data_IF_634195646185
#
_entry.id   IF_634195646185
#
_cell.length_a   1.000
_cell.length_b   1.000
_cell.length_c   1.000
_cell.angle_alpha   90.00
_cell.angle_beta   90.00
_cell.angle_gamma   90.00
#
_symmetry.space_group_name_H-M   'P 1'
#
loop_
_entity.id
_entity.type
_entity.pdbx_description
1 polymer ?
#
# COMPACT_ATOMS: atom_id res chain seq x y z
N UNK A 1 22.70 -19.21 -12.05
CA UNK A 1 21.41 -19.32 -11.55
C UNK A 1 20.95 -18.44 -11.09
N UNK A 2 20.03 -17.26 -12.10
CA UNK A 2 19.79 -15.77 -11.62
C UNK A 2 18.34 -16.30 -10.39
N UNK A 3 18.22 -15.91 -9.28
CA UNK A 3 17.11 -16.25 -8.69
C UNK A 3 16.75 -15.04 -9.20
N UNK A 4 15.14 -15.45 -9.63
CA UNK A 4 13.97 -14.62 -10.12
C UNK A 4 13.46 -13.98 -8.47
N UNK A 5 13.86 -12.65 -8.07
CA UNK A 5 13.40 -12.30 -7.24
C UNK A 5 11.90 -11.91 -7.27
N UNK A 6 11.06 -11.84 -6.19
CA UNK A 6 9.53 -11.52 -6.30
C UNK A 6 9.58 -10.34 -6.59
N UNK A 7 8.24 -9.67 -7.73
CA UNK A 7 8.22 -8.66 -7.67
C UNK A 7 7.29 -7.16 -7.03
N UNK A 8 8.24 -6.86 -6.43
CA UNK A 8 7.46 -6.17 -5.25
C UNK A 8 6.93 -5.17 -5.12
N UNK A 9 6.25 -4.90 -6.98
CA UNK A 9 6.07 -3.67 -7.22
C UNK A 9 6.35 -2.40 -6.68
N UNK A 10 8.05 -2.56 -6.87
CA UNK A 10 8.46 -1.17 -6.37
C UNK A 10 8.20 -0.45 -6.96
N UNK A 11 8.28 1.28 -6.16
CA UNK A 11 7.56 2.55 -7.06
C UNK A 11 8.71 2.91 -7.92
N UNK A 12 7.84 2.99 -9.43
CA UNK A 12 8.58 3.76 -10.49
C UNK A 12 8.56 4.65 -10.64
N UNK A 13 9.30 5.48 -11.60
CA UNK A 13 9.96 7.31 -11.77
C UNK A 13 8.50 7.03 -12.43
N UNK A 14 7.40 6.84 -13.19
CA UNK A 14 6.37 7.19 -13.52
C UNK A 14 5.47 7.56 -12.97
N UNK A 15 5.00 6.31 -11.72
CA UNK A 15 4.43 6.43 -10.94
C UNK A 15 4.39 7.79 -9.49
N UNK A 16 5.79 8.23 -9.71
CA UNK A 16 6.12 9.11 -8.85
C UNK A 16 6.08 10.28 -9.18
N UNK A 17 6.06 10.60 -10.61
CA UNK A 17 5.39 11.71 -11.36
C UNK A 17 4.20 12.17 -11.02
N UNK A 18 2.85 11.03 -11.04
CA UNK A 18 1.61 11.80 -10.21
C UNK A 18 1.89 12.44 -9.05
N UNK A 19 2.61 12.30 -8.34
CA UNK A 19 2.55 12.81 -6.76
C UNK A 19 3.31 14.00 -6.97
N UNK A 20 4.08 15.11 -8.17
CA UNK A 20 4.90 15.74 -7.95
C UNK A 20 4.04 16.91 -8.13
N UNK A 21 4.15 18.18 -7.87
CA UNK A 21 3.88 19.31 -8.32
C UNK A 21 3.68 19.73 -9.72
N UNK A 22 2.68 19.17 -10.63
CA UNK A 22 2.97 19.52 -11.74
C UNK A 22 2.82 21.30 -12.53
N UNK A 23 1.92 22.25 -11.03
CA UNK A 23 1.93 23.33 -11.32
C UNK A 23 2.81 24.38 -11.05
N UNK A 24 4.43 23.63 -10.93
CA UNK A 24 5.43 24.22 -10.32
C UNK A 24 6.52 24.04 -11.34
N UNK A 25 7.67 24.63 -11.48
CA UNK A 25 9.26 23.88 -12.48
C UNK A 25 9.47 23.33 -11.09
N UNK A 26 10.43 22.08 -12.34
CA UNK A 26 11.07 20.95 -11.37
C UNK A 26 12.24 21.88 -10.86
N UNK A 27 12.72 21.06 -9.76
CA UNK A 27 14.02 21.53 -8.84
C UNK A 27 15.25 22.10 -9.43
N UNK A 28 15.92 22.88 -9.34
CA UNK A 28 17.27 22.88 -9.90
C UNK A 28 18.33 21.80 -10.50
N UNK A 29 18.47 22.26 -11.66
CA UNK A 29 19.27 20.76 -12.09
C UNK A 29 18.15 20.10 -12.51
N UNK A 30 17.10 20.00 -12.76
CA UNK A 30 16.38 19.34 -13.48
C UNK A 30 15.50 19.84 -14.35
N UNK A 31 15.92 19.36 -15.79
CA UNK A 31 14.90 19.40 -16.71
C UNK A 31 13.75 19.12 -16.76
N UNK A 32 12.87 18.55 -16.20
CA UNK A 32 11.10 17.94 -16.16
C UNK A 32 11.30 17.38 -14.63
N UNK A 33 10.14 17.24 -14.30
CA UNK A 33 9.63 16.66 -13.31
C UNK A 33 10.14 14.83 -13.29
N UNK A 34 9.76 14.49 -14.84
CA UNK A 34 9.96 12.63 -15.01
C UNK A 34 11.42 12.78 -14.26
N UNK A 35 12.60 13.94 -14.91
CA UNK A 35 14.43 13.60 -14.90
C UNK A 35 14.62 13.72 -13.18
N UNK A 36 13.81 14.60 -12.51
CA UNK A 36 13.68 14.68 -10.87
C UNK A 36 13.13 13.17 -10.43
N UNK A 37 11.79 12.65 -10.87
CA UNK A 37 11.17 11.91 -10.38
C UNK A 37 12.65 10.57 -10.70
N UNK A 38 13.00 10.12 -11.29
CA UNK A 38 13.92 9.39 -11.81
C UNK A 38 15.42 9.17 -10.98
N UNK A 39 15.69 10.65 -10.89
CA UNK A 39 16.68 10.70 -9.99
C UNK A 39 16.58 10.46 -8.43
N UNK A 40 15.26 10.74 -7.66
CA UNK A 40 14.75 10.30 -7.00
C UNK A 40 14.69 8.29 -6.61
N UNK A 41 13.83 7.85 -7.81
CA UNK A 41 14.33 6.53 -7.74
C UNK A 41 15.38 5.95 -7.60
N UNK A 42 16.59 6.46 -8.35
CA UNK A 42 17.88 5.96 -8.74
C UNK A 42 18.78 6.45 -7.38
N UNK A 43 18.35 6.81 -6.19
CA UNK A 43 18.64 7.05 -4.75
C UNK A 43 19.94 8.96 -5.00
N UNK A 44 19.71 9.19 -6.61
CA UNK A 44 20.62 10.47 -6.60
C UNK A 44 20.29 12.11 -6.22
N UNK A 45 18.93 11.74 -5.84
CA UNK A 45 18.29 12.98 -4.87
C UNK A 45 17.19 12.47 -3.76
N UNK A 46 16.65 13.56 -3.14
CA UNK A 46 15.77 13.70 -2.07
C UNK A 46 14.68 14.24 -2.01
N UNK A 47 13.83 13.87 -1.94
CA UNK A 47 12.37 14.80 -2.06
C UNK A 47 12.41 15.59 -1.23
N UNK A 48 13.11 15.54 0.00
CA UNK A 48 13.13 16.33 1.48
C UNK A 48 14.16 17.75 0.52
N UNK A 49 14.97 16.97 -0.02
CA UNK A 49 15.70 18.65 -0.77
C UNK A 49 15.14 19.67 -1.45
N UNK A 50 13.74 19.24 -2.36
CA UNK A 50 12.93 20.06 -2.52
C UNK A 50 12.14 20.60 -2.14
N UNK A 51 12.23 21.83 -1.67
CA UNK A 51 11.33 23.28 -1.07
C UNK A 51 9.90 23.16 -1.65
N UNK A 52 9.62 22.58 -3.10
CA UNK A 52 8.60 22.60 -3.94
C UNK A 52 7.53 21.59 -3.86
N UNK A 53 7.37 20.45 -3.06
CA UNK A 53 7.18 19.32 -2.32
C UNK A 53 6.43 19.42 -1.14
N UNK A 54 5.41 19.72 -0.29
CA UNK A 54 5.11 19.37 0.61
C UNK A 54 5.63 18.43 1.71
N UNK A 55 5.98 19.05 2.70
CA UNK A 55 6.60 18.55 3.64
C UNK A 55 7.13 16.91 3.94
N UNK A 56 5.51 16.78 4.29
CA UNK A 56 4.73 15.30 4.59
C UNK A 56 4.79 14.47 3.55
N UNK A 57 4.51 14.86 2.00
CA UNK A 57 4.61 14.28 0.39
C UNK A 57 6.34 13.83 0.68
N UNK A 58 7.06 14.44 0.83
CA UNK A 58 8.93 14.71 0.30
C UNK A 58 9.25 13.71 1.47
N UNK A 59 8.96 13.72 2.72
CA UNK A 59 9.21 12.52 3.94
C UNK A 59 8.62 11.23 3.45
N UNK A 60 7.62 10.96 3.19
CA UNK A 60 6.94 9.56 2.87
C UNK A 60 7.55 8.95 1.19
N UNK A 61 8.23 10.04 0.06
CA UNK A 61 8.41 9.75 -0.63
C UNK A 61 9.66 9.18 -0.23
N UNK A 62 10.84 9.97 0.19
CA UNK A 62 12.12 9.17 0.74
C UNK A 62 12.52 8.21 2.01
N UNK A 63 10.88 7.81 2.65
CA UNK A 63 10.74 7.01 3.37
C UNK A 63 10.61 5.82 2.61
N UNK A 64 9.60 5.54 1.53
CA UNK A 64 9.30 4.61 0.82
C UNK A 64 10.53 3.92 -0.22
N UNK A 65 11.47 5.42 -0.73
CA UNK A 65 12.03 4.92 -1.47
C UNK A 65 13.95 4.14 -0.52
N UNK A 66 13.61 4.61 0.55
CA UNK A 66 15.28 4.11 1.39
C UNK A 66 14.48 2.39 1.77
N UNK A 67 13.69 1.98 1.18
CA UNK A 67 13.16 0.74 2.03
C UNK A 67 14.42 -0.23 0.66
N UNK A 68 15.42 -1.29 1.59
CA UNK A 68 15.90 -1.59 0.77
C UNK A 68 15.76 -3.08 1.28
N UNK A 69 14.54 -3.79 0.87
CA UNK A 69 14.31 -5.09 0.61
C UNK A 69 14.23 -6.25 -0.51
N UNK A 70 15.02 -7.49 0.18
CA UNK A 70 15.56 -8.59 -0.78
C UNK A 70 14.22 -9.77 -0.69
N UNK A 71 13.83 -10.22 -1.51
CA UNK A 71 12.97 -11.56 -0.78
C UNK A 71 13.45 -12.76 -1.36
N UNK A 72 13.01 -14.09 -0.59
CA UNK A 72 13.72 -15.36 -1.59
C UNK A 72 12.82 -15.39 -3.14
N UNK A 73 13.09 -15.92 -4.36
CA UNK A 73 12.26 -16.25 -5.04
C UNK A 73 10.72 -16.86 -4.67
N UNK A 74 10.76 -17.22 -3.51
CA UNK A 74 9.20 -17.81 -3.18
C UNK A 74 8.93 -17.85 -1.40
N UNK A 75 7.64 -17.86 -1.53
CA UNK A 75 7.23 -18.55 0.21
C UNK A 75 6.76 -19.80 -0.04
N UNK A 76 7.21 -21.01 0.15
CA UNK A 76 7.45 -22.15 0.05
C UNK A 76 6.23 -22.21 1.32
N UNK A 77 6.68 -21.83 2.51
CA UNK A 77 5.22 -21.90 4.05
C UNK A 77 4.34 -21.23 3.63
N UNK A 78 3.76 -20.76 2.87
CA UNK A 78 2.75 -20.16 2.70
C UNK A 78 1.55 -19.87 4.07
N UNK A 79 2.25 -19.20 5.26
CA UNK A 79 2.14 -19.11 5.96
C UNK A 79 1.38 -17.46 6.52
N UNK A 80 0.35 -17.70 7.51
CA UNK A 80 -1.02 -16.71 7.69
C UNK A 80 -0.40 -16.11 8.63
N UNK A 81 -0.83 -15.16 8.78
CA UNK A 81 -0.77 -13.77 10.02
C UNK A 81 -2.02 -14.34 10.71
N UNK A 82 -1.71 -14.64 12.33
CA UNK A 82 -3.21 -14.97 13.30
C UNK A 82 -4.10 -14.29 13.54
N UNK A 83 -3.69 -12.68 13.75
CA UNK A 83 -4.27 -11.57 13.70
C UNK A 83 -5.64 -11.10 12.76
N UNK A 84 -7.04 -10.66 13.11
CA UNK A 84 -7.58 -10.61 12.33
C UNK A 84 -7.82 -8.84 12.04
N UNK A 85 -6.94 -7.84 12.79
CA UNK A 85 -7.02 -6.60 12.87
C UNK A 85 -5.43 -6.55 13.39
N UNK A 86 -4.61 -5.50 12.39
CA UNK A 86 -3.52 -5.03 13.36
C UNK A 86 -3.93 -3.55 13.03
N UNK A 87 -2.89 -2.70 14.23
CA UNK A 87 -2.86 -1.37 14.07
C UNK A 87 -1.58 -0.57 13.87
N UNK A 88 -1.71 0.16 13.00
CA UNK A 88 -0.15 0.76 12.94
C UNK A 88 0.11 1.88 12.92
N UNK A 89 0.94 2.18 13.82
CA UNK A 89 1.19 3.54 14.15
C UNK A 89 -0.15 4.22 14.95
N UNK A 90 -0.59 3.92 15.59
CA UNK A 90 -1.65 4.41 16.74
C UNK A 90 -2.74 4.68 16.06
N UNK A 91 -3.75 4.23 15.38
CA UNK A 91 -4.89 4.34 14.42
C UNK A 91 -5.71 5.04 15.56
N UNK A 92 -7.02 6.24 14.54
CA UNK A 92 -7.75 6.95 15.69
C UNK A 92 -9.11 6.64 14.77
N UNK A 93 -9.81 7.12 14.80
CA UNK A 93 -11.02 7.02 14.32
C UNK A 93 -11.29 7.80 12.83
N UNK A 94 -10.33 8.30 12.28
CA UNK A 94 -10.18 8.91 11.02
C UNK A 94 -8.83 8.06 10.17
N UNK A 95 -8.33 7.07 10.79
CA UNK A 95 -7.23 6.48 10.23
C UNK A 95 -7.96 5.77 9.17
N UNK A 96 -7.01 5.31 8.03
CA UNK A 96 -7.98 4.11 7.03
C UNK A 96 -7.79 3.00 7.47
N UNK A 97 -8.51 2.09 6.51
CA UNK A 97 -9.17 0.86 6.94
C UNK A 97 -8.41 0.32 6.07
N UNK A 98 -7.31 -0.49 5.90
CA UNK A 98 -6.54 -1.40 4.56
C UNK A 98 -7.34 -2.65 4.49
N UNK A 99 -7.87 -3.49 3.30
CA UNK A 99 -7.50 -4.60 3.39
C UNK A 99 -6.57 -5.11 2.65
N UNK A 100 -5.93 -6.05 3.21
CA UNK A 100 -5.25 -7.11 2.29
C UNK A 100 -5.09 -8.72 2.46
N UNK A 101 -4.20 -9.63 1.76
CA UNK A 101 -4.46 -11.05 2.21
C UNK A 101 -3.60 -11.22 3.60
N UNK A 102 -3.80 -12.21 4.11
CA UNK A 102 -3.55 -13.16 5.71
C UNK A 102 -1.95 -13.47 4.91
N UNK A 103 -1.09 -13.66 4.28
CA UNK A 103 0.08 -13.89 3.39
C UNK A 103 1.29 -13.47 5.07
N UNK A 104 1.86 -13.99 5.66
CA UNK A 104 2.87 -13.40 6.24
C UNK A 104 4.09 -12.18 5.64
N UNK A 105 4.00 -12.35 4.46
CA UNK A 105 5.27 -11.97 3.39
C UNK A 105 4.72 -10.61 3.09
N UNK A 106 3.52 -10.85 2.44
CA UNK A 106 2.51 -9.55 1.94
C UNK A 106 2.13 -8.74 3.32
N UNK A 107 2.05 -9.21 4.44
CA UNK A 107 1.83 -8.24 5.81
C UNK A 107 3.11 -7.91 6.21
N UNK A 108 4.54 -8.19 6.26
CA UNK A 108 6.00 -7.75 6.43
C UNK A 108 5.96 -6.25 5.51
N UNK A 109 5.99 -6.65 4.46
CA UNK A 109 5.74 -6.09 3.64
C UNK A 109 5.20 -4.51 4.08
N UNK A 110 3.94 -4.84 4.02
CA UNK A 110 2.92 -3.47 4.31
C UNK A 110 3.34 -2.98 5.72
N UNK A 111 3.56 -4.24 6.23
CA UNK A 111 3.77 -3.34 8.04
C UNK A 111 5.42 -1.98 7.67
N UNK A 112 6.77 -2.88 7.21
CA UNK A 112 7.76 -1.99 7.47
C UNK A 112 7.63 -1.04 6.10
N UNK A 113 6.43 -0.73 4.89
CA UNK A 113 6.13 0.30 4.48
C UNK A 113 5.66 1.67 5.37
N UNK A 114 4.07 0.97 6.08
CA UNK A 114 3.55 2.00 6.88
C UNK A 114 4.44 2.47 8.13
N UNK A 115 5.47 1.82 9.01
CA UNK A 115 6.17 1.64 9.70
C UNK A 115 7.41 3.38 9.29
N UNK A 116 7.98 2.52 8.25
CA UNK A 116 9.28 3.79 7.65
C UNK A 116 8.20 4.71 7.50
N UNK A 117 7.20 5.07 6.82
CA UNK A 117 6.22 6.54 6.14
C UNK A 117 5.75 6.52 7.22
N UNK A 118 5.67 5.98 8.69
CA UNK A 118 4.81 6.42 9.63
C UNK A 118 3.22 6.52 9.65
N UNK A 119 2.66 5.93 8.55
CA UNK A 119 1.02 6.01 8.84
C UNK A 119 0.25 5.15 9.38
N UNK A 120 -0.43 6.35 9.71
CA UNK A 120 -1.74 5.24 11.03
C UNK A 120 -2.71 4.83 9.83
N UNK A 121 -2.42 3.64 10.41
CA UNK A 121 -4.08 2.61 9.57
C UNK A 121 -4.04 1.39 10.05
N UNK A 122 -5.41 1.04 9.93
CA UNK A 122 -6.28 -0.13 10.85
C UNK A 122 -5.59 -1.48 8.96
N UNK A 123 -5.15 -2.20 9.95
CA UNK A 123 -4.90 -3.32 8.56
C UNK A 123 -5.84 -4.17 8.67
N UNK A 124 -6.78 -5.15 7.45
CA UNK A 124 -7.45 -5.70 7.85
C UNK A 124 -7.02 -7.00 6.98
N UNK A 125 -6.18 -8.44 7.50
CA UNK A 125 -6.10 -9.48 6.60
C UNK A 125 -7.41 -9.76 6.68
N UNK A 126 -7.72 -10.38 4.97
CA UNK A 126 -8.57 -11.62 4.53
C UNK A 126 -8.03 -13.13 4.46
N UNK A 127 -9.14 -14.12 4.86
CA UNK A 127 -8.37 -15.12 5.06
C UNK A 127 -8.07 -15.68 3.36
N UNK A 128 -7.46 -15.61 2.68
CA UNK A 128 -6.78 -16.02 1.11
C UNK A 128 -5.64 -17.29 1.21
N UNK A 129 -6.15 -17.99 2.61
CA UNK A 129 -5.09 -19.24 2.74
C UNK A 129 -3.63 -19.01 2.95
N UNK A 130 -2.96 -18.18 3.44
CA UNK A 130 -1.97 -17.49 3.04
C UNK A 130 -1.38 -17.18 2.06
N UNK A 131 -2.51 -16.97 0.69
CA UNK A 131 -1.66 -16.45 -0.44
C UNK A 131 -1.30 -15.14 -0.24
N UNK A 132 -0.09 -15.00 -1.05
CA UNK A 132 0.18 -13.43 -1.07
C UNK A 132 -0.94 -12.66 -1.83
N UNK A 133 -1.29 -11.39 -1.89
CA UNK A 133 -2.21 -10.60 -2.61
C UNK A 133 -2.49 -10.83 -3.68
N UNK A 134 -1.68 -10.78 -4.71
CA UNK A 134 -1.57 -11.04 -6.22
C UNK A 134 -2.02 -12.30 -6.43
N UNK A 135 -1.71 -13.53 -5.60
CA UNK A 135 -1.32 -15.16 -6.17
C UNK A 135 -3.58 -15.35 -5.44
N UNK A 136 -3.45 -14.11 -4.49
CA UNK A 136 -4.66 -14.48 -4.24
C UNK A 136 -5.49 -14.05 -4.94
N UNK A 137 -5.51 -13.17 -5.21
CA UNK A 137 -6.32 -12.61 -6.48
C UNK A 137 -7.08 -13.47 -8.22
N UNK A 138 -5.47 -13.71 -8.44
CA UNK A 138 -5.81 -14.70 -9.28
C UNK A 138 -6.18 -16.14 -9.25
N UNK A 139 -6.09 -16.63 -8.19
CA UNK A 139 -6.67 -17.59 -8.22
C UNK A 139 -7.87 -17.60 -7.19
N UNK A 140 -8.73 -16.74 -7.28
CA UNK A 140 -9.81 -16.30 -6.88
C UNK A 140 -10.15 -16.53 -5.00
N UNK A 141 -9.17 -16.81 -4.58
CA UNK A 141 -9.11 -16.81 -3.45
C UNK A 141 -9.21 -14.97 -2.01
N UNK A 142 -9.06 -14.34 -2.90
CA UNK A 142 -9.40 -13.16 -2.57
C UNK A 142 -11.28 -12.88 -2.53
N UNK A 143 -12.28 -12.94 -1.77
CA UNK A 143 -13.65 -13.02 -2.24
C UNK A 143 -14.53 -11.51 -2.03
N UNK A 144 -15.36 -11.40 -2.45
CA UNK A 144 -16.69 -10.76 -1.65
C UNK A 144 -17.11 -11.49 0.06
N UNK A 145 -17.41 -12.45 -0.23
CA UNK A 145 -17.58 -12.88 0.85
C UNK A 145 -16.40 -13.36 2.10
N UNK A 146 -15.30 -13.52 1.93
CA UNK A 146 -13.69 -13.18 2.73
C UNK A 146 -13.76 -12.14 3.45
N UNK A 147 -14.07 -10.73 2.68
CA UNK A 147 -13.44 -9.82 2.66
C UNK A 147 -15.00 -9.45 3.86
N UNK A 148 -16.33 -9.63 3.73
CA UNK A 148 -17.27 -9.66 4.57
C UNK A 148 -17.01 -9.99 5.65
N UNK A 149 -16.46 -11.22 5.89
CA UNK A 149 -16.32 -11.77 7.13
C UNK A 149 -14.79 -11.33 7.27
N UNK A 150 -14.13 -11.15 7.31
CA UNK A 150 -12.72 -10.47 7.64
C UNK A 150 -13.32 -8.79 8.34
N UNK A 151 -14.28 -8.27 7.89
CA UNK A 151 -15.11 -6.71 8.41
C UNK A 151 -15.44 -7.23 9.43
N UNK A 152 -16.54 -8.50 9.51
CA UNK A 152 -17.16 -8.53 10.63
C UNK A 152 -16.38 -8.92 11.54
N UNK A 153 -15.40 -9.90 11.86
CA UNK A 153 -14.51 -10.47 12.66
C UNK A 153 -13.77 -9.39 13.35
N UNK A 154 -12.82 -8.86 12.19
CA UNK A 154 -11.96 -7.48 13.13
C UNK A 154 -13.11 -6.45 13.99
N UNK A 155 -14.15 -6.34 13.59
CA UNK A 155 -14.80 -5.60 14.62
C UNK A 155 -14.60 -3.86 14.28
N UNK A 156 -14.08 -3.91 13.01
CA UNK A 156 -13.72 -2.56 12.35
C UNK A 156 -14.75 -1.64 12.83
N UNK A 157 -16.00 -1.26 12.49
CA UNK A 157 -16.72 -0.46 12.75
C UNK A 157 -17.09 0.21 13.76
N UNK A 158 -16.82 -0.58 14.45
CA UNK A 158 -17.00 -0.23 16.04
C UNK A 158 -15.39 1.03 16.67
N UNK A 159 -14.60 1.01 15.67
CA UNK A 159 -13.32 1.61 15.63
C UNK A 159 -13.27 3.11 14.19
N UNK A 160 -13.92 2.53 13.68
CA UNK A 160 -13.99 3.83 12.72
C UNK A 160 -14.70 4.71 12.36
N UNK A 161 -15.09 5.74 11.84
CA UNK A 161 -16.46 7.04 12.06
C UNK A 161 -17.39 6.75 10.97
N UNK A 162 -16.95 5.73 9.58
CA UNK A 162 -17.68 5.54 8.28
C UNK A 162 -17.04 4.00 8.26
N UNK A 163 -17.77 3.37 7.73
CA UNK A 163 -18.00 1.98 6.39
C UNK A 163 -16.95 2.58 5.09
N UNK A 164 -16.26 3.18 5.38
CA UNK A 164 -15.27 2.86 4.33
C UNK A 164 -13.40 1.97 4.45
N UNK A 165 -13.23 1.76 3.28
CA UNK A 165 -11.76 1.04 3.41
C UNK A 165 -11.36 1.25 1.89
N UNK A 166 -9.88 0.98 1.97
CA UNK A 166 -8.91 0.77 0.41
C UNK A 166 -8.81 -0.68 0.19
N UNK A 167 -9.10 -0.88 -0.54
CA UNK A 167 -9.34 -1.87 -1.80
C UNK A 167 -7.72 -1.94 -2.06
N UNK A 168 -7.10 -2.95 -2.53
CA UNK A 168 -6.07 -3.29 -3.00
C UNK A 168 -6.24 -3.20 -4.52
N UNK A 169 -5.11 -2.38 -5.12
CA UNK A 169 -5.04 -2.16 -6.21
C UNK A 169 -5.57 -3.30 -7.38
N UNK A 170 -4.95 -4.77 -6.97
CA UNK A 170 -5.02 -6.00 -7.79
C UNK A 170 -6.07 -6.63 -7.69
N UNK A 171 -7.24 -5.88 -6.72
CA UNK A 171 -8.38 -6.85 -6.51
C UNK A 171 -9.91 -5.56 -6.93
N UNK A 172 -9.28 -4.82 -7.93
CA UNK A 172 -10.05 -3.20 -8.09
C UNK A 172 -11.57 -3.79 -9.04
N UNK A 173 -11.23 -4.80 -9.50
CA UNK A 173 -12.66 -5.39 -10.47
C UNK A 173 -13.34 -6.30 -9.46
N UNK A 174 -13.16 -6.68 -8.21
CA UNK A 174 -14.17 -7.24 -7.19
C UNK A 174 -14.50 -5.95 -6.38
N UNK A 175 -14.26 -4.76 -6.69
CA UNK A 175 -14.94 -3.40 -6.39
C UNK A 175 -16.31 -3.60 -5.39
N UNK A 176 -17.21 -3.59 -6.82
CA UNK A 176 -18.79 -3.54 -6.92
C UNK A 176 -19.25 -4.68 -6.29
N UNK A 177 -18.76 -6.31 -6.05
CA UNK A 177 -18.99 -7.08 -5.66
C UNK A 177 -18.86 -7.42 -3.94
N UNK A 178 -17.47 -6.81 -3.86
CA UNK A 178 -17.67 -6.47 -2.34
C UNK A 178 -18.09 -5.11 -1.97
N UNK A 179 -18.53 -4.15 -2.34
CA UNK A 179 -19.78 -3.29 -1.61
C UNK A 179 -20.89 -3.86 -1.59
N UNK A 180 -21.61 -4.45 -2.64
CA UNK A 180 -22.57 -5.20 -2.39
C UNK A 180 -23.08 -6.22 -1.53
N UNK A 181 -21.80 -6.83 -1.11
CA UNK A 181 -22.11 -7.76 -0.40
C UNK A 181 -21.42 -7.35 1.31
N UNK A 182 -20.64 -6.06 1.39
CA UNK A 182 -20.29 -5.41 2.68
C UNK A 182 -21.06 -4.64 2.96
N UNK A 183 -21.90 -3.47 1.84
CA UNK A 183 -22.19 -2.57 2.44
C UNK A 183 -21.31 -1.76 2.96
N UNK A 184 -20.18 -1.57 2.79
CA UNK A 184 -19.04 -0.79 2.58
C UNK A 184 -18.64 -0.09 1.42
N UNK A 185 -18.35 1.17 1.63
CA UNK A 185 -17.57 1.69 0.32
C UNK A 185 -16.61 1.61 0.22
N UNK A 186 -15.93 0.93 -0.86
CA UNK A 186 -14.42 0.49 -0.91
C UNK A 186 -14.12 1.59 -1.91
N UNK A 187 -12.95 1.82 -1.82
CA UNK A 187 -11.88 3.14 -2.32
C UNK A 187 -10.80 2.42 -3.08
N UNK A 188 -10.47 2.07 -4.71
CA UNK A 188 -9.76 1.69 -4.89
C UNK A 188 -8.07 2.18 -4.81
N UNK A 189 -7.69 1.25 -4.21
CA UNK A 189 -5.90 2.30 -3.68
C UNK A 189 -4.90 1.53 -4.73
N UNK A 190 -3.59 1.75 -4.48
CA UNK A 190 -2.45 1.60 -5.93
C UNK A 190 -2.25 -0.36 -5.36
N UNK A 191 -1.78 -0.61 -6.27
CA UNK A 191 -1.35 -2.18 -7.18
C UNK A 191 0.09 -1.94 -5.95
N UNK A 192 0.86 -0.94 -5.83
CA UNK A 192 1.81 -0.97 -4.96
C UNK A 192 1.80 -0.84 -3.33
N UNK A 193 2.28 -1.32 -2.66
CA UNK A 193 2.45 -1.05 -0.72
C UNK A 193 3.56 0.26 -1.19
N UNK A 194 4.22 0.40 -1.55
CA UNK A 194 5.18 1.47 -1.50
C UNK A 194 4.41 2.69 -2.05
N UNK A 195 3.56 2.48 -3.09
CA UNK A 195 3.01 4.12 -3.51
C UNK A 195 2.18 4.33 -1.98
N UNK A 196 1.47 3.49 -1.91
CA UNK A 196 0.48 3.73 -0.42
C UNK A 196 0.59 4.71 0.71
N UNK A 197 1.63 4.85 1.29
CA UNK A 197 1.82 6.31 1.71
C UNK A 197 2.00 7.67 0.73
N UNK A 198 1.74 7.77 -0.28
CA UNK A 198 2.22 9.31 -1.01
C UNK A 198 0.53 9.12 -1.28
N UNK A 199 -0.15 8.03 -1.66
CA UNK A 199 -1.57 7.95 -1.91
C UNK A 199 -2.81 8.48 -0.86
N UNK A 200 -1.92 8.01 0.38
CA UNK A 200 -3.11 8.21 1.27
C UNK A 200 -3.21 9.87 1.89
N UNK A 201 -1.90 10.53 1.53
CA UNK A 201 -1.84 11.73 1.71
C UNK A 201 -2.22 13.14 0.62
N UNK A 202 -2.75 12.14 -0.34
CA UNK A 202 -3.37 13.05 -1.63
C UNK A 202 -5.11 13.17 -1.38
N UNK A 203 -5.56 12.49 0.24
CA UNK A 203 -7.35 12.23 -0.41
C UNK A 203 -7.32 13.29 1.24
#
# INVERSE_FOLDING_TARGET
>A
MVIEEIDLYRLSADVLENYLPTDKSPPEGFGSWGDFAKALTDGKARASDCKKIDGKMAFAMDAVLSIDIHLPESDPMQRKVPEVLFEYNSPDVGSPVLLTSNSVITHQILKLVLDTAKVKAFVIPVDTNGYTLDNAVITGNFTPMGVLKALTDSNIAAKTGAKRAVLPGLAKDLKNNIERATRWSMEVGPVSAFELPLYLLTR
#
